data_IF_820498877549
#
_entry.id   IF_820498877549
#
_cell.length_a   1.000
_cell.length_b   1.000
_cell.length_c   1.000
_cell.angle_alpha   90.00
_cell.angle_beta   90.00
_cell.angle_gamma   90.00
#
_symmetry.space_group_name_H-M   'P 1'
#
loop_
_entity.id
_entity.type
_entity.pdbx_description
1 polymer ?
#
# COMPACT_ATOMS: atom_id res chain seq x y z
N UNK A 1 22.04 -8.42 -17.65
CA UNK A 1 20.62 -7.85 -18.35
C UNK A 1 19.86 -6.25 -17.51
N UNK A 2 20.46 -5.12 -18.17
CA UNK A 2 19.35 -4.29 -17.27
C UNK A 2 18.08 -3.81 -17.90
N UNK A 3 17.32 -3.87 -17.00
CA UNK A 3 16.01 -4.17 -17.19
C UNK A 3 15.76 -2.44 -17.71
N UNK A 4 15.41 -2.14 -19.05
CA UNK A 4 14.71 -1.38 -19.76
C UNK A 4 13.84 -0.85 -18.68
N UNK A 5 14.25 0.32 -18.53
CA UNK A 5 13.24 1.59 -17.56
C UNK A 5 11.86 1.76 -18.22
N UNK A 6 11.01 0.96 -17.90
CA UNK A 6 9.81 0.65 -18.10
C UNK A 6 8.77 2.09 -18.00
N UNK A 7 9.23 3.09 -18.50
CA UNK A 7 7.96 4.39 -18.41
C UNK A 7 6.89 3.77 -18.34
N UNK A 8 6.36 3.77 -16.69
CA UNK A 8 5.52 3.39 -16.20
C UNK A 8 3.73 4.14 -16.49
N UNK A 9 3.11 3.98 -17.97
CA UNK A 9 2.44 4.43 -18.34
C UNK A 9 0.97 4.56 -17.11
N UNK A 10 0.07 5.04 -17.24
CA UNK A 10 -1.39 4.59 -16.45
C UNK A 10 -2.09 3.37 -16.39
N UNK A 11 -2.32 2.45 -15.90
CA UNK A 11 -2.79 1.68 -15.85
C UNK A 11 -4.46 1.06 -15.71
N UNK A 12 -5.05 0.70 -16.33
CA UNK A 12 -6.49 0.67 -16.36
C UNK A 12 -7.08 -0.51 -15.91
N UNK A 13 -7.79 -0.88 -14.91
CA UNK A 13 -8.42 -2.16 -14.97
C UNK A 13 -9.34 -1.62 -13.63
N UNK A 14 -10.72 -2.46 -13.62
CA UNK A 14 -11.42 -2.75 -12.22
C UNK A 14 -12.10 -1.56 -12.24
N UNK A 15 -12.71 -0.61 -12.90
CA UNK A 15 -12.89 0.37 -12.69
C UNK A 15 -12.38 1.73 -12.35
N UNK A 16 -11.13 1.21 -11.88
CA UNK A 16 -10.19 2.71 -11.89
C UNK A 16 -9.02 2.77 -13.15
N UNK A 17 -8.33 3.95 -12.57
CA UNK A 17 -7.36 4.11 -13.65
C UNK A 17 -6.41 3.98 -12.55
N UNK A 18 -5.02 3.71 -12.44
CA UNK A 18 -3.60 3.78 -11.81
C UNK A 18 -2.56 4.67 -12.04
N UNK A 19 -2.66 5.86 -12.01
CA UNK A 19 -2.15 7.20 -12.60
C UNK A 19 -0.43 7.25 -11.46
N UNK A 20 0.75 7.57 -12.37
CA UNK A 20 1.70 7.95 -11.76
C UNK A 20 1.42 9.45 -11.09
N UNK A 21 2.12 9.62 -9.56
CA UNK A 21 2.23 10.79 -9.01
C UNK A 21 2.24 12.11 -10.07
N UNK A 22 1.61 12.71 -10.39
CA UNK A 22 1.36 14.49 -10.33
C UNK A 22 0.89 15.53 -9.59
N UNK A 23 1.34 16.82 -9.34
CA UNK A 23 0.67 17.91 -8.49
C UNK A 23 -0.65 17.66 -8.44
N UNK A 24 -1.44 17.51 -9.00
CA UNK A 24 -2.83 17.08 -8.87
C UNK A 24 -3.06 16.19 -7.77
N UNK A 25 -2.82 15.43 -8.14
CA UNK A 25 -2.92 13.99 -7.31
C UNK A 25 -2.16 14.09 -6.33
N UNK A 26 -1.10 14.56 -6.00
CA UNK A 26 -1.01 15.46 -4.77
C UNK A 26 -1.28 15.95 -4.33
N UNK A 27 -2.19 17.09 -4.45
CA UNK A 27 -3.39 18.27 -3.99
C UNK A 27 -4.55 17.31 -3.25
N UNK A 28 -4.52 16.32 -4.17
CA UNK A 28 -6.22 15.80 -3.79
C UNK A 28 -5.82 15.06 -2.67
N UNK A 29 -4.27 13.89 -2.65
CA UNK A 29 -4.12 13.58 -1.75
C UNK A 29 -3.67 13.77 -0.05
N UNK A 30 -3.74 15.38 -0.20
CA UNK A 30 -3.10 15.87 0.73
C UNK A 30 -4.72 16.09 1.59
N UNK A 31 -6.16 16.10 1.03
CA UNK A 31 -7.07 16.64 0.94
C UNK A 31 -7.81 15.44 1.89
N UNK A 32 -7.20 13.75 1.78
CA UNK A 32 -7.44 12.72 2.58
C UNK A 32 -7.59 13.13 3.78
N UNK A 33 -8.81 12.25 4.65
CA UNK A 33 -8.71 12.38 5.87
C UNK A 33 -8.04 11.26 6.63
N UNK A 34 -7.73 11.76 7.73
CA UNK A 34 -6.57 10.69 8.52
C UNK A 34 -7.16 9.65 9.77
N UNK A 35 -6.50 8.90 9.71
CA UNK A 35 -7.10 7.90 10.15
C UNK A 35 -6.47 7.60 11.74
N UNK A 36 -5.52 8.42 11.85
CA UNK A 36 -4.73 8.44 13.52
C UNK A 36 -4.33 7.19 13.88
N UNK A 37 -3.58 7.19 15.00
CA UNK A 37 -3.42 6.10 15.31
C UNK A 37 -3.94 4.69 15.01
N UNK A 38 -3.47 3.62 15.11
CA UNK A 38 -2.14 2.98 14.94
C UNK A 38 -2.52 3.26 13.04
N UNK A 39 -2.94 4.01 12.69
CA UNK A 39 -2.47 3.61 11.10
C UNK A 39 -2.12 5.06 10.52
N UNK A 40 -2.17 5.62 10.99
CA UNK A 40 -1.48 7.66 11.56
C UNK A 40 -0.17 7.88 10.21
N UNK A 41 0.94 6.63 10.45
CA UNK A 41 1.88 6.25 9.37
C UNK A 41 1.49 6.51 7.74
N UNK A 42 0.34 6.09 7.36
CA UNK A 42 -0.35 5.78 6.01
C UNK A 42 -0.86 7.31 5.82
N UNK A 43 -1.58 8.33 6.27
CA UNK A 43 -2.07 9.70 6.36
C UNK A 43 -1.64 10.78 5.67
N UNK A 44 -1.49 11.29 4.66
CA UNK A 44 -1.15 12.05 3.93
C UNK A 44 -1.41 13.30 4.13
N UNK A 45 -1.75 13.83 5.12
CA UNK A 45 -1.57 15.44 5.90
C UNK A 45 -0.58 16.26 5.92
N UNK A 46 0.45 15.41 6.03
CA UNK A 46 2.06 15.90 5.38
C UNK A 46 2.30 16.65 4.45
N UNK A 47 1.35 16.26 3.12
CA UNK A 47 1.65 16.78 2.09
C UNK A 47 0.43 18.17 1.95
N UNK A 48 -0.09 18.80 2.69
CA UNK A 48 -0.53 20.41 3.61
C UNK A 48 0.65 21.30 2.90
N UNK A 49 1.76 20.94 3.80
CA UNK A 49 3.06 21.59 3.57
C UNK A 49 3.77 21.67 2.02
N UNK A 50 3.92 22.38 1.43
CA UNK A 50 4.10 22.69 -0.26
C UNK A 50 5.31 21.85 0.15
N UNK A 51 6.35 22.21 0.65
CA UNK A 51 7.76 21.89 0.60
C UNK A 51 7.87 20.07 0.75
N UNK A 52 7.04 19.72 1.35
CA UNK A 52 6.94 18.27 1.91
C UNK A 52 6.02 17.53 0.56
N UNK A 53 5.02 18.33 0.09
CA UNK A 53 4.13 17.93 -1.45
C UNK A 53 5.53 17.71 -2.63
N UNK A 54 6.45 18.81 -2.78
CA UNK A 54 6.87 18.71 -3.40
C UNK A 54 8.03 18.30 -3.35
N UNK A 55 8.82 17.93 -2.03
CA UNK A 55 9.96 16.34 -1.96
C UNK A 55 9.81 14.95 -2.16
N UNK A 56 7.83 14.97 -2.36
CA UNK A 56 7.21 13.77 -2.34
C UNK A 56 6.94 13.62 -4.03
N UNK A 57 6.00 14.14 -3.92
CA UNK A 57 6.24 14.10 -6.21
C UNK A 57 7.53 14.28 -6.68
N UNK A 58 8.90 14.74 -6.00
CA UNK A 58 10.34 14.44 -6.66
C UNK A 58 10.48 13.11 -6.43
N UNK A 59 10.68 12.04 -5.38
CA UNK A 59 10.78 10.88 -4.54
C UNK A 59 9.84 10.12 -5.53
N UNK A 60 8.22 10.48 -6.00
CA UNK A 60 7.87 9.51 -6.95
C UNK A 60 8.08 9.55 -8.39
N UNK A 61 8.62 10.47 -8.56
CA UNK A 61 9.17 10.73 -10.16
C UNK A 61 10.69 10.50 -10.50
N UNK A 62 11.15 10.13 -9.70
CA UNK A 62 12.86 9.31 -9.63
C UNK A 62 12.52 8.50 -10.35
N UNK A 63 13.55 7.91 -11.98
CA UNK A 63 13.63 6.93 -12.20
C UNK A 63 14.33 5.95 -11.01
N UNK A 64 13.64 5.14 -10.04
CA UNK A 64 13.76 4.53 -8.79
C UNK A 64 13.21 2.94 -9.71
N UNK A 65 13.68 1.89 -8.85
CA UNK A 65 12.97 0.71 -8.74
C UNK A 65 11.52 0.96 -8.75
N UNK A 66 11.06 1.71 -7.77
CA UNK A 66 9.91 2.34 -6.63
C UNK A 66 8.91 2.91 -7.24
N UNK A 67 7.79 2.28 -7.42
CA UNK A 67 6.92 2.83 -8.98
C UNK A 67 5.39 3.00 -7.99
N UNK A 68 5.62 4.16 -7.70
CA UNK A 68 4.04 4.94 -7.58
C UNK A 68 3.04 5.44 -8.31
N UNK A 69 1.67 4.86 -7.53
CA UNK A 69 0.76 5.28 -8.37
C UNK A 69 -0.12 5.62 -7.08
N UNK A 70 -1.45 6.91 -7.87
CA UNK A 70 -2.74 6.76 -7.20
C UNK A 70 -4.10 6.56 -8.14
N UNK A 71 -4.84 5.39 -7.57
CA UNK A 71 -5.84 4.86 -8.03
C UNK A 71 -6.74 5.96 -8.02
N UNK A 72 -7.52 6.14 -9.14
CA UNK A 72 -8.34 7.28 -9.50
C UNK A 72 -9.86 6.57 -9.88
N UNK A 73 -10.49 7.50 -9.41
CA UNK A 73 -11.98 6.79 -9.91
C UNK A 73 -12.92 8.22 -10.59
N UNK A 74 -13.15 8.26 -11.64
CA UNK A 74 -13.65 9.25 -12.02
C UNK A 74 -13.36 10.57 -12.25
N UNK A 75 -11.61 10.22 -12.14
CA UNK A 75 -10.29 11.54 -11.86
C UNK A 75 -10.56 11.80 -10.96
N UNK A 76 -10.93 10.76 -10.16
CA UNK A 76 -10.37 11.26 -7.79
C UNK A 76 -9.79 10.38 -7.60
N UNK A 77 -8.51 10.86 -7.03
CA UNK A 77 -7.91 10.11 -5.92
C UNK A 77 -8.60 9.19 -5.21
N UNK A 78 -8.63 7.69 -5.13
CA UNK A 78 -9.41 7.16 -4.10
C UNK A 78 -8.69 6.51 -3.34
N UNK A 79 -7.31 6.51 -3.40
CA UNK A 79 -6.20 4.93 -2.75
C UNK A 79 -4.61 5.03 -3.54
N UNK A 80 -4.13 4.66 -2.80
CA UNK A 80 -2.25 4.64 -3.52
C UNK A 80 -2.07 3.36 -3.65
N UNK A 81 -1.00 3.22 -4.31
CA UNK A 81 0.03 2.15 -4.08
C UNK A 81 1.19 2.10 -4.46
N UNK A 82 2.50 1.33 -4.10
CA UNK A 82 3.70 1.61 -4.59
C UNK A 82 4.52 -0.28 -4.97
N UNK A 83 5.09 0.24 -5.98
CA UNK A 83 5.57 -1.74 -5.96
C UNK A 83 6.79 -1.39 -6.30
N UNK A 84 8.16 -2.30 -5.94
CA UNK A 84 9.44 -2.19 -6.04
C UNK A 84 9.57 -3.30 -7.47
N UNK A 85 10.41 -2.57 -8.59
CA UNK A 85 10.69 -3.91 -9.20
C UNK A 85 12.08 -3.98 -9.39
N UNK A 86 12.54 -3.81 -9.09
CA UNK A 86 14.19 -4.02 -8.35
C UNK A 86 14.64 -5.55 -8.58
N UNK A 87 13.71 -6.60 -7.97
CA UNK A 87 13.92 -7.56 -7.73
C UNK A 87 13.39 -8.53 -8.23
N UNK A 88 13.34 -9.26 -9.63
CA UNK A 88 11.93 -10.34 -10.00
C UNK A 88 11.62 -11.51 -9.68
N UNK A 89 12.85 -11.89 -8.36
CA UNK A 89 12.72 -13.05 -7.74
C UNK A 89 11.00 -12.82 -6.63
N UNK A 90 10.53 -11.57 -6.44
CA UNK A 90 9.08 -10.89 -6.24
C UNK A 90 8.93 -9.85 -5.95
N UNK A 91 7.51 -9.57 -6.50
CA UNK A 91 7.09 -8.22 -6.55
C UNK A 91 6.84 -7.53 -5.75
N UNK A 92 7.74 -7.04 -4.98
CA UNK A 92 6.98 -6.05 -3.57
C UNK A 92 6.06 -5.17 -3.58
N UNK A 93 5.24 -4.91 -3.44
CA UNK A 93 3.77 -4.32 -3.27
C UNK A 93 3.54 -4.18 -1.58
N UNK A 94 4.06 -2.23 -1.70
CA UNK A 94 4.21 -1.43 -0.26
C UNK A 94 3.00 -0.17 -0.21
N UNK A 95 2.89 0.38 0.79
CA UNK A 95 2.10 1.80 0.92
C UNK A 95 1.03 1.86 0.49
N UNK A 96 0.26 0.30 0.12
CA UNK A 96 -1.13 0.06 -0.41
C UNK A 96 -2.56 1.09 1.10
N UNK A 97 -2.47 2.14 0.23
CA UNK A 97 -3.76 2.67 1.51
C UNK A 97 -4.80 3.31 0.73
N UNK A 98 -5.90 2.94 1.33
CA UNK A 98 -7.61 3.48 0.86
C UNK A 98 -7.67 4.65 2.17
N UNK A 99 -7.91 5.97 1.71
CA UNK A 99 -8.29 7.08 2.72
C UNK A 99 -10.02 6.42 3.54
N UNK A 100 -10.48 7.04 4.83
CA UNK A 100 -11.35 7.08 5.59
C UNK A 100 -12.75 6.98 4.64
N UNK A 101 -12.63 8.16 3.57
CA UNK A 101 -13.70 8.52 2.67
C UNK A 101 -14.08 7.54 1.70
N UNK A 102 -13.38 6.84 1.36
CA UNK A 102 -13.00 5.25 -0.10
C UNK A 102 -13.12 4.43 1.12
N UNK A 103 -13.18 3.82 2.25
CA UNK A 103 -13.22 2.90 2.77
C UNK A 103 -14.74 1.83 2.67
N UNK A 104 -14.33 0.41 2.73
CA UNK A 104 -15.68 -0.54 2.50
C UNK A 104 -15.96 -0.33 0.65
N UNK A 105 -15.34 0.21 0.17
CA UNK A 105 -16.02 0.34 -1.08
C UNK A 105 -15.51 -0.55 -2.20
N UNK A 106 -14.55 -1.74 -1.63
CA UNK A 106 -13.31 -2.41 -2.40
C UNK A 106 -12.00 -1.76 -3.18
N UNK A 107 -11.98 -0.35 -2.69
CA UNK A 107 -10.95 0.16 -4.30
C UNK A 107 -9.75 -0.57 -3.45
N UNK A 108 -9.15 -0.93 -2.16
CA UNK A 108 -8.31 -1.69 -2.26
C UNK A 108 -7.93 -2.99 -2.96
N UNK A 109 -8.98 -3.72 -3.11
CA UNK A 109 -9.31 -4.97 -3.76
C UNK A 109 -8.97 -4.68 -5.26
N UNK A 110 -9.99 -3.91 -6.12
CA UNK A 110 -9.51 -3.20 -7.65
C UNK A 110 -8.33 -2.73 -7.75
N UNK A 111 -7.76 -1.95 -6.91
CA UNK A 111 -6.40 -1.32 -6.81
C UNK A 111 -4.97 -2.49 -7.16
N UNK A 112 -5.27 -3.24 -6.38
CA UNK A 112 -4.58 -4.42 -6.80
C UNK A 112 -4.50 -4.96 -7.74
N UNK A 113 -6.07 -5.62 -7.89
CA UNK A 113 -6.18 -6.36 -8.91
C UNK A 113 -5.51 -5.73 -10.11
N UNK A 114 -6.08 -4.20 -10.58
CA UNK A 114 -5.31 -3.62 -11.97
C UNK A 114 -3.66 -3.24 -11.62
N UNK A 115 -3.44 -3.42 -10.41
CA UNK A 115 -1.61 -3.37 -10.55
C UNK A 115 -1.39 -4.86 -11.04
N UNK A 116 -1.64 -5.35 -10.39
CA UNK A 116 -1.08 -7.29 -10.38
C UNK A 116 -1.46 -7.57 -12.20
N UNK A 117 -2.69 -7.56 -12.44
CA UNK A 117 -3.04 -8.00 -13.67
C UNK A 117 -2.14 -7.52 -15.09
N UNK A 118 -1.42 -5.76 -14.90
CA UNK A 118 -0.78 -5.19 -15.64
C UNK A 118 0.42 -6.01 -15.01
N UNK A 119 1.16 -5.78 -14.32
CA UNK A 119 2.33 -5.89 -13.86
C UNK A 119 2.63 -7.87 -14.25
N UNK A 120 1.67 -8.78 -14.06
CA UNK A 120 1.82 -10.05 -14.95
C UNK A 120 1.83 -10.44 -16.19
N UNK A 121 1.26 -9.79 -16.65
CA UNK A 121 1.63 -9.10 -18.62
C UNK A 121 2.56 -8.72 -18.87
N UNK A 122 3.25 -6.97 -17.98
CA UNK A 122 4.75 -6.93 -18.44
C UNK A 122 5.62 -7.96 -18.01
N UNK A 123 5.76 -8.63 -16.74
CA UNK A 123 6.93 -9.07 -16.53
C UNK A 123 6.75 -10.03 -16.34
N UNK A 124 6.58 -11.36 -17.29
CA UNK A 124 6.22 -12.20 -17.03
C UNK A 124 6.99 -13.33 -16.22
N UNK A 125 8.38 -12.99 -16.44
CA UNK A 125 9.45 -13.96 -15.33
C UNK A 125 9.41 -13.29 -14.16
N UNK A 126 8.27 -12.54 -13.31
CA UNK A 126 7.84 -12.55 -11.58
C UNK A 126 7.46 -13.38 -11.47
N UNK A 127 7.58 -14.42 -10.14
CA UNK A 127 6.79 -15.68 -9.97
C UNK A 127 6.04 -15.65 -9.04
N UNK A 128 6.03 -14.12 -8.39
CA UNK A 128 4.83 -14.03 -6.93
C UNK A 128 4.79 -12.35 -7.22
N UNK A 129 4.04 -11.98 -6.01
CA UNK A 129 3.51 -10.90 -5.16
C UNK A 129 4.11 -11.17 -3.78
N UNK A 130 4.49 -10.25 -3.29
CA UNK A 130 5.24 -10.42 -2.32
C UNK A 130 4.08 -9.12 -1.40
N UNK A 131 3.97 -8.88 -0.06
CA UNK A 131 3.88 -7.69 0.54
C UNK A 131 3.60 -7.63 1.72
N UNK A 132 3.87 -6.81 3.03
CA UNK A 132 3.93 -6.76 4.39
C UNK A 132 2.92 -6.05 4.93
N UNK A 133 2.37 -6.37 6.16
CA UNK A 133 0.90 -5.42 6.54
C UNK A 133 1.30 -5.79 8.26
N UNK A 134 0.51 -4.83 9.07
CA UNK A 134 0.99 -4.90 10.44
C UNK A 134 0.00 -6.44 10.73
N UNK A 135 -0.25 -6.44 11.80
CA UNK A 135 -1.22 -7.59 12.03
C UNK A 135 -3.12 -7.05 12.48
N UNK A 136 -2.61 -5.82 12.93
CA UNK A 136 -4.13 -5.21 13.39
C UNK A 136 -4.63 -4.48 12.16
N UNK A 137 -3.98 -4.70 11.02
CA UNK A 137 -4.64 -4.10 9.82
C UNK A 137 -5.80 -5.37 9.13
N UNK A 138 -6.63 -5.54 9.96
CA UNK A 138 -7.44 -6.89 9.32
C UNK A 138 -8.53 -6.18 8.25
N UNK A 139 -9.06 -5.40 7.79
CA UNK A 139 -9.60 -4.74 6.72
C UNK A 139 -8.65 -5.03 5.41
N UNK A 140 -7.22 -4.87 5.67
CA UNK A 140 -6.96 -4.74 4.41
C UNK A 140 -6.52 -6.46 4.54
N UNK A 141 -5.95 -7.15 5.49
CA UNK A 141 -5.83 -8.60 5.13
C UNK A 141 -6.97 -9.50 4.86
N UNK A 142 -8.49 -8.88 5.01
CA UNK A 142 -9.49 -9.45 4.16
C UNK A 142 -9.48 -9.21 2.59
N UNK A 143 -8.84 -7.72 2.39
CA UNK A 143 -8.83 -7.40 0.63
C UNK A 143 -7.69 -8.50 0.12
N UNK A 144 -6.77 -8.78 0.74
CA UNK A 144 -5.53 -9.48 0.17
C UNK A 144 -6.14 -11.15 0.20
N UNK A 145 -6.15 -11.39 1.23
CA UNK A 145 -7.11 -13.13 0.99
C UNK A 145 -8.19 -13.28 0.06
N UNK A 146 -8.90 -12.45 -0.55
CA UNK A 146 -9.72 -12.41 -1.40
C UNK A 146 -9.19 -12.30 -2.52
N UNK A 147 -7.70 -11.75 -2.65
CA UNK A 147 -7.03 -11.65 -4.12
C UNK A 147 -6.02 -12.70 -4.17
N UNK A 148 -5.90 -14.12 -2.97
CA UNK A 148 -5.57 -15.09 -3.23
C UNK A 148 -3.84 -14.82 -2.72
N UNK A 149 -3.44 -14.05 -1.79
CA UNK A 149 -2.79 -14.17 -0.92
C UNK A 149 -2.43 -14.91 0.11
N UNK A 150 -1.33 -15.18 0.70
CA UNK A 150 -1.36 -16.02 1.85
C UNK A 150 -0.77 -15.90 2.34
N UNK A 151 -0.48 -16.08 3.95
CA UNK A 151 0.64 -15.46 4.86
C UNK A 151 1.34 -16.55 4.79
N UNK A 152 2.83 -16.38 4.70
CA UNK A 152 3.54 -17.42 4.85
C UNK A 152 4.64 -17.08 5.64
N UNK A 153 4.81 -15.93 6.78
CA UNK A 153 5.67 -15.79 7.46
C UNK A 153 4.38 -14.89 8.68
N UNK A 154 5.34 -14.64 9.80
CA UNK A 154 4.66 -13.38 11.07
C UNK A 154 6.32 -13.35 11.90
N UNK A 155 6.41 -12.04 11.78
CA UNK A 155 7.85 -11.67 12.67
C UNK A 155 7.71 -10.64 13.00
N UNK A 156 8.31 -9.82 13.51
CA UNK A 156 8.69 -8.84 14.48
C UNK A 156 9.16 -8.21 14.03
N UNK A 157 8.93 -6.34 13.99
CA UNK A 157 9.31 -5.84 12.85
C UNK A 157 9.94 -4.10 13.30
N UNK A 158 10.87 -3.32 13.82
CA UNK A 158 10.79 -2.47 14.01
C UNK A 158 10.85 -1.08 12.95
N UNK A 159 8.93 -0.35 13.04
CA UNK A 159 8.60 0.32 12.12
C UNK A 159 8.80 1.81 13.23
N UNK A 160 9.54 2.66 12.53
CA UNK A 160 10.02 3.71 13.20
C UNK A 160 8.68 4.90 13.52
N UNK A 161 8.06 4.60 12.44
CA UNK A 161 6.36 5.80 12.94
C UNK A 161 5.72 5.33 13.63
N UNK A 162 5.73 3.97 13.89
CA UNK A 162 4.64 3.21 14.93
C UNK A 162 5.07 3.58 16.10
N UNK A 163 6.62 3.49 16.09
CA UNK A 163 7.45 3.11 17.54
C UNK A 163 7.70 4.76 18.19
N UNK A 164 7.98 5.36 17.79
CA UNK A 164 8.07 7.12 17.79
C UNK A 164 6.26 7.64 18.72
N UNK A 165 5.38 6.74 17.55
CA UNK A 165 4.34 7.31 18.53
C UNK A 165 3.65 6.42 19.47
N UNK A 166 4.08 5.54 19.96
CA UNK A 166 4.04 4.38 20.98
C UNK A 166 4.81 4.87 22.28
N UNK A 167 5.82 5.36 21.78
CA UNK A 167 6.07 6.58 23.15
C UNK A 167 5.33 7.45 23.29
N UNK A 168 4.75 8.23 22.49
CA UNK A 168 3.67 9.92 22.61
C UNK A 168 2.51 9.23 22.99
N UNK A 169 1.52 8.19 23.07
CA UNK A 169 0.40 7.58 23.29
C UNK A 169 0.43 7.28 24.91
N UNK A 170 -0.22 7.05 25.31
CA UNK A 170 -0.62 6.19 26.75
C UNK A 170 -1.10 5.06 26.84
N UNK A 171 -1.33 4.22 27.78
CA UNK A 171 -1.66 2.65 28.14
C UNK A 171 -3.19 2.47 27.34
N UNK A 172 -4.03 3.56 27.56
CA UNK A 172 -5.59 3.57 26.78
C UNK A 172 -5.71 3.38 25.41
N UNK A 173 -4.65 4.18 24.53
CA UNK A 173 -4.67 4.01 23.26
C UNK A 173 -3.74 3.02 22.78
N UNK A 174 -2.38 2.29 23.60
CA UNK A 174 -2.11 1.02 23.12
C UNK A 174 -3.09 0.15 23.52
N UNK A 175 -3.71 -0.12 24.11
CA UNK A 175 -4.86 -1.28 24.14
C UNK A 175 -5.51 -1.83 23.08
N UNK A 176 -6.05 -1.78 22.59
CA UNK A 176 -6.74 -1.99 21.02
C UNK A 176 -5.37 -2.41 20.03
N UNK A 177 -4.38 -2.66 20.31
CA UNK A 177 -3.40 -3.12 19.37
C UNK A 177 -2.28 -3.86 20.48
N UNK A 178 -2.21 -4.00 21.74
CA UNK A 178 -1.67 -4.67 22.73
C UNK A 178 -0.63 -6.04 22.15
N UNK A 179 -1.92 -6.68 21.94
CA UNK A 179 -1.48 -8.01 21.09
C UNK A 179 -0.30 -8.07 19.97
N UNK A 180 -0.26 -6.66 19.24
CA UNK A 180 0.28 -6.70 18.06
C UNK A 180 1.68 -5.90 18.78
N UNK A 181 1.85 -5.36 19.32
CA UNK A 181 3.32 -4.62 19.74
C UNK A 181 3.85 -5.59 20.91
N UNK A 182 5.26 -5.49 21.06
CA UNK A 182 6.46 -5.83 22.13
C UNK A 182 6.99 -4.36 22.56
N UNK A 183 7.67 -4.35 23.67
CA UNK A 183 8.99 -3.74 24.02
C UNK A 183 10.18 -4.83 23.70
N UNK A 184 11.08 -4.50 22.97
CA UNK A 184 12.05 -5.93 23.14
C UNK A 184 13.37 -5.17 22.61
N UNK A 185 14.58 -5.08 23.71
CA UNK A 185 15.92 -4.58 23.10
C UNK A 185 15.78 -3.69 22.87
N UNK A 186 14.89 -2.30 24.37
CA UNK A 186 14.93 -0.98 23.75
C UNK A 186 14.12 -0.43 23.29
N UNK A 187 13.77 -0.68 22.14
CA UNK A 187 12.45 -0.42 20.94
C UNK A 187 11.21 -1.27 21.27
N UNK A 188 10.52 -0.60 20.52
CA UNK A 188 9.07 -0.63 20.10
C UNK A 188 9.26 -1.84 18.77
N UNK A 189 8.70 -2.87 18.81
CA UNK A 189 7.95 -3.61 17.75
C UNK A 189 6.80 -4.00 17.44
N UNK A 190 6.17 -4.03 15.88
CA UNK A 190 4.73 -4.50 16.08
C UNK A 190 5.22 -5.97 15.19
N UNK A 191 4.10 -6.78 15.42
CA UNK A 191 3.89 -7.75 15.03
C UNK A 191 4.04 -7.69 13.09
N UNK A 192 4.07 -8.52 12.52
CA UNK A 192 3.57 -8.49 10.79
C UNK A 192 3.44 -9.36 10.20
N UNK A 193 2.37 -9.53 9.47
CA UNK A 193 2.25 -10.60 8.28
C UNK A 193 3.30 -10.58 6.93
N UNK A 194 3.49 -11.39 6.47
CA UNK A 194 4.15 -11.51 5.46
C UNK A 194 3.07 -12.15 4.55
N UNK A 195 2.83 -11.81 3.41
CA UNK A 195 1.56 -11.80 2.54
C UNK A 195 2.00 -12.59 0.84
N UNK A 196 2.27 -13.76 0.53
CA UNK A 196 2.68 -14.04 -0.89
C UNK A 196 1.30 -14.50 -2.07
N UNK A 197 1.57 -14.23 -2.73
CA UNK A 197 0.69 -14.44 -4.24
C UNK A 197 1.12 -15.13 -5.32
N UNK A 198 1.40 -16.61 -5.67
CA UNK A 198 1.55 -16.89 -6.81
C UNK A 198 1.29 -16.19 -8.32
N UNK A 199 1.74 -15.83 -8.72
CA UNK A 199 1.19 -15.99 -10.59
C UNK A 199 0.56 -16.63 -10.94
N UNK A 200 -0.68 -15.90 -11.62
CA UNK A 200 -1.93 -17.03 -12.35
C UNK A 200 -3.00 -17.57 -11.10
N UNK A 201 -2.91 -17.07 -10.48
CA UNK A 201 -3.50 -17.21 -9.03
C UNK A 201 -5.17 -16.95 -9.36
N UNK A 202 -6.27 -17.51 -9.56
CA UNK A 202 -7.56 -16.79 -9.96
C UNK A 202 -7.84 -15.49 -9.42
N UNK A 203 -8.31 -14.56 -9.44
CA UNK A 203 -9.00 -13.20 -9.25
C UNK A 203 -10.56 -13.09 -9.05
N UNK A 204 -10.69 -14.52 -8.56
CA UNK A 204 -12.33 -14.59 -8.99
C UNK A 204 -13.47 -13.89 -8.24
N UNK A 205 -12.86 -12.85 -7.32
CA UNK A 205 -13.50 -11.88 -6.44
C UNK A 205 -13.46 -10.96 -6.32
N UNK A 206 -13.05 -10.29 -7.78
CA UNK A 206 -12.68 -9.10 -7.93
C UNK A 206 -13.69 -8.09 -9.03
N UNK A 207 -14.48 -8.81 -9.61
CA UNK A 207 -15.28 -8.63 -10.47
C UNK A 207 -16.86 -7.96 -9.63
N UNK A 208 -17.43 -8.62 -8.46
CA UNK A 208 -18.34 -7.98 -8.09
C UNK A 208 -18.09 -6.36 -7.59
N UNK A 209 -18.76 -5.66 -7.81
CA UNK A 209 -18.83 -4.16 -6.96
C UNK A 209 -19.96 -4.58 -5.76
N UNK A 210 -19.14 -3.99 -4.78
CA UNK A 210 -20.06 -3.97 -3.49
C UNK A 210 -21.64 -3.03 -4.08
N UNK A 211 -22.57 -3.91 -4.15
CA UNK A 211 -23.89 -2.69 -3.99
C UNK A 211 -23.90 -2.15 -3.16
#
# INVERSE_FOLDING_TARGET
MTAAATSISSIEGFGLELRPWDAELVRQMAAWGERGFPFHAFDMGHLRDPAQAEAALLVAQQKSPHHHYVACEDGRAVGRVSVNLQDLSGLYIWAVHVPPEHAGRGVCRRMLAALMSHLEAALPAAPEFILSSNTFAEPAHRAYRALGFEVVETRWHFDKEIAERLWKVGPVQREPIGRHIRFHSGRWQVRTYVFKRRRGTPMDAVAARPR
#
